data_IF_897177977113
#
_entry.id   IF_897177977113
#
_cell.length_a   1.000
_cell.length_b   1.000
_cell.length_c   1.000
_cell.angle_alpha   90.00
_cell.angle_beta   90.00
_cell.angle_gamma   90.00
#
_symmetry.space_group_name_H-M   'P 1'
#
loop_
_entity.id
_entity.type
_entity.pdbx_description
1 polymer ?
#
# COMPACT_ATOMS: atom_id res chain seq x y z
N UNK A 1 4.06 -10.54 2.65
CA UNK A 1 3.97 -9.97 1.72
C UNK A 1 5.19 -10.33 1.12
N UNK A 2 5.39 -10.45 -0.29
CA UNK A 2 6.50 -10.47 -1.77
C UNK A 2 6.56 -9.55 -2.50
N UNK A 3 7.41 -9.02 -2.41
CA UNK A 3 7.63 -7.55 -3.14
C UNK A 3 8.52 -8.58 -4.29
N UNK A 4 8.24 -8.98 -5.18
CA UNK A 4 8.63 -9.54 -6.84
C UNK A 4 8.99 -8.22 -7.56
N UNK A 5 10.20 -7.76 -6.94
CA UNK A 5 11.42 -6.17 -7.71
C UNK A 5 11.02 -6.47 -8.96
N UNK A 6 10.72 -6.13 -9.88
CA UNK A 6 10.82 -5.88 -11.35
C UNK A 6 11.79 -4.54 -11.18
N UNK A 7 12.89 -5.04 -12.00
CA UNK A 7 13.60 -3.83 -12.16
C UNK A 7 12.82 -3.17 -13.13
N UNK A 8 12.54 -1.59 -13.00
CA UNK A 8 11.83 -0.62 -13.59
C UNK A 8 11.91 -0.50 -15.06
N UNK A 9 11.49 0.04 -16.32
CA UNK A 9 11.55 -0.25 -17.49
C UNK A 9 12.63 1.20 -17.77
N UNK A 10 13.13 1.75 -16.46
CA UNK A 10 13.48 3.53 -16.31
C UNK A 10 14.89 3.97 -17.41
N UNK A 11 15.82 3.23 -17.88
CA UNK A 11 16.68 3.37 -18.55
C UNK A 11 16.53 2.74 -20.50
N UNK A 12 15.08 2.94 -20.71
CA UNK A 12 15.15 2.20 -22.26
C UNK A 12 14.43 3.47 -22.89
N UNK A 13 15.08 4.03 -23.79
CA UNK A 13 14.74 5.32 -25.03
C UNK A 13 14.02 4.61 -25.63
N UNK A 14 12.80 5.38 -26.26
CA UNK A 14 11.25 4.98 -26.76
C UNK A 14 11.97 4.00 -28.05
N UNK A 15 13.05 4.42 -29.13
CA UNK A 15 13.61 3.02 -29.25
C UNK A 15 14.11 2.00 -28.96
N UNK A 16 14.24 1.55 -27.73
CA UNK A 16 14.84 0.44 -26.86
C UNK A 16 13.48 -0.31 -26.76
N UNK A 17 12.68 0.63 -26.51
CA UNK A 17 11.55 -0.26 -25.84
C UNK A 17 10.38 -0.94 -27.31
N UNK A 18 10.65 -0.36 -28.54
CA UNK A 18 9.91 -0.98 -29.60
C UNK A 18 10.82 -1.38 -30.29
N UNK A 19 12.12 -1.81 -30.40
CA UNK A 19 13.21 -2.70 -30.70
C UNK A 19 13.01 -4.10 -29.36
N UNK A 20 12.49 -3.65 -28.14
CA UNK A 20 12.52 -5.06 -27.05
C UNK A 20 11.04 -5.39 -27.39
N UNK A 21 10.08 -4.68 -27.66
CA UNK A 21 8.77 -5.17 -28.30
C UNK A 21 8.25 -5.85 -29.56
N UNK A 22 10.05 -5.62 -30.68
CA UNK A 22 9.47 -6.52 -31.72
C UNK A 22 10.97 -7.41 -32.27
N UNK A 23 11.71 -7.23 -30.93
CA UNK A 23 12.68 -8.63 -31.12
C UNK A 23 12.35 -9.71 -30.20
N UNK A 24 12.14 -11.34 -30.68
CA UNK A 24 12.17 -12.28 -29.37
C UNK A 24 13.79 -12.43 -28.65
N UNK A 25 14.16 -11.31 -28.34
CA UNK A 25 15.36 -11.15 -27.69
C UNK A 25 15.33 -10.92 -26.45
N UNK A 26 15.27 -12.43 -25.50
CA UNK A 26 15.32 -13.03 -24.79
C UNK A 26 15.83 -11.75 -23.32
N UNK A 27 15.16 -11.05 -23.05
CA UNK A 27 15.39 -9.87 -22.02
C UNK A 27 15.16 -11.01 -20.38
N UNK A 28 16.97 -11.72 -20.67
CA UNK A 28 17.25 -12.50 -19.53
C UNK A 28 17.30 -11.17 -17.97
N UNK A 29 16.27 -11.57 -17.13
CA UNK A 29 16.37 -10.67 -16.04
C UNK A 29 17.71 -11.15 -15.20
N UNK A 30 18.48 -10.37 -15.06
CA UNK A 30 19.27 -10.87 -14.02
C UNK A 30 18.39 -11.31 -12.28
N UNK A 31 17.92 -12.24 -12.42
CA UNK A 31 17.06 -12.30 -11.32
C UNK A 31 17.71 -13.04 -9.95
N UNK A 32 18.03 -13.03 -9.09
CA UNK A 32 18.71 -13.10 -8.00
C UNK A 32 18.23 -14.01 -7.39
N UNK A 33 16.85 -14.97 -8.34
CA UNK A 33 16.78 -16.26 -6.86
C UNK A 33 15.89 -15.63 -5.82
N UNK A 34 15.19 -14.90 -5.23
CA UNK A 34 14.52 -14.25 -4.41
C UNK A 34 13.17 -15.42 -4.62
N UNK A 35 13.22 -16.65 -4.58
CA UNK A 35 11.80 -17.35 -4.75
C UNK A 35 10.76 -17.09 -3.79
N UNK A 36 9.93 -16.20 -4.39
CA UNK A 36 9.00 -15.91 -3.83
C UNK A 36 7.87 -17.01 -3.34
N UNK A 37 7.43 -17.22 -2.15
CA UNK A 37 6.61 -18.11 -1.81
C UNK A 37 5.56 -17.48 -0.80
N UNK A 38 3.85 -18.39 -1.77
CA UNK A 38 3.32 -17.87 -0.73
C UNK A 38 2.75 -18.37 0.21
N UNK A 39 2.49 -18.10 1.31
CA UNK A 39 2.02 -18.54 2.83
C UNK A 39 0.34 -17.74 2.80
N UNK A 40 -0.36 -18.78 2.18
CA UNK A 40 -2.21 -18.32 2.86
C UNK A 40 -2.73 -18.92 4.08
N UNK A 41 -2.74 -17.57 4.65
CA UNK A 41 -3.33 -17.67 6.34
C UNK A 41 -4.64 -17.54 5.82
N UNK A 42 -5.63 -18.12 6.18
CA UNK A 42 -6.77 -18.16 6.08
C UNK A 42 -7.49 -16.44 6.78
N UNK A 43 -8.05 -15.89 5.89
CA UNK A 43 -9.02 -14.65 6.80
C UNK A 43 -10.26 -14.85 6.69
N UNK A 44 -10.42 -14.87 8.02
CA UNK A 44 -11.57 -15.21 8.50
C UNK A 44 -12.71 -14.04 8.97
N UNK A 45 -12.77 -13.14 7.51
CA UNK A 45 -13.46 -11.81 8.31
C UNK A 45 -15.07 -12.37 8.34
N UNK A 46 -15.50 -13.36 7.51
CA UNK A 46 -17.29 -13.90 7.45
C UNK A 46 -17.72 -14.76 7.00
N UNK A 47 -16.97 -16.19 7.37
CA UNK A 47 -17.79 -17.35 6.49
C UNK A 47 -17.25 -18.29 7.72
N UNK A 48 -17.56 -19.86 7.71
CA UNK A 48 -17.62 -21.22 8.33
C UNK A 48 -15.94 -21.32 8.04
N UNK A 49 -15.02 -22.38 8.76
CA UNK A 49 -14.07 -23.04 8.20
C UNK A 49 -14.12 -23.73 7.26
N UNK A 50 -13.41 -24.44 6.18
CA UNK A 50 -13.49 -24.98 5.24
C UNK A 50 -14.00 -26.30 5.88
N UNK A 51 -15.01 -26.89 5.46
CA UNK A 51 -15.80 -27.98 5.87
C UNK A 51 -15.28 -29.39 5.05
N UNK A 52 -14.92 -29.51 3.63
CA UNK A 52 -14.39 -30.28 3.09
C UNK A 52 -15.40 -29.50 1.74
N UNK A 53 -16.55 -29.09 1.41
CA UNK A 53 -16.93 -28.32 0.23
C UNK A 53 -16.14 -27.35 -0.61
N UNK A 54 -15.93 -27.18 -1.39
CA UNK A 54 -15.22 -26.39 -2.20
C UNK A 54 -15.66 -24.90 -2.24
N UNK A 55 -17.17 -25.15 -2.62
CA UNK A 55 -17.81 -24.01 -2.74
C UNK A 55 -17.99 -22.74 -1.72
N UNK A 56 -17.45 -23.51 -0.66
CA UNK A 56 -17.67 -22.65 0.77
C UNK A 56 -16.57 -21.27 0.97
N UNK A 57 -15.79 -21.59 0.34
CA UNK A 57 -14.13 -20.69 0.48
C UNK A 57 -14.33 -19.44 -0.29
N UNK A 58 -15.26 -18.86 -0.25
CA UNK A 58 -15.41 -17.37 -1.12
C UNK A 58 -15.04 -16.36 -0.24
N UNK A 59 -14.40 -16.65 0.89
CA UNK A 59 -13.51 -15.55 1.30
C UNK A 59 -12.22 -16.32 2.08
N UNK A 60 -11.66 -17.31 1.37
CA UNK A 60 -10.11 -18.12 1.49
C UNK A 60 -9.32 -17.03 0.47
N UNK A 61 -8.42 -16.59 0.71
CA UNK A 61 -7.38 -15.66 0.03
C UNK A 61 -6.67 -16.81 -1.10
N UNK A 62 -6.65 -17.80 -1.08
CA UNK A 62 -6.50 -18.87 -1.94
C UNK A 62 -6.67 -18.99 -3.35
N UNK A 63 -8.26 -18.84 -3.15
CA UNK A 63 -9.01 -18.83 -4.69
C UNK A 63 -8.43 -17.77 -5.55
N UNK A 64 -8.47 -16.24 -4.63
CA UNK A 64 -8.17 -15.32 -5.17
C UNK A 64 -6.55 -15.41 -5.76
N UNK A 65 -5.82 -16.33 -4.69
CA UNK A 65 -4.09 -16.10 -5.04
C UNK A 65 -3.62 -16.99 -5.97
N UNK A 66 -4.50 -18.46 -6.24
CA UNK A 66 -3.71 -19.45 -6.54
C UNK A 66 -3.50 -19.23 -8.26
N UNK A 67 -4.54 -18.76 -8.88
CA UNK A 67 -4.54 -18.74 -9.92
C UNK A 67 -3.17 -17.39 -10.54
N UNK A 68 -3.12 -16.72 -9.38
CA UNK A 68 -2.00 -15.57 -9.45
C UNK A 68 -0.34 -16.38 -9.39
N UNK A 69 -0.31 -17.28 -8.14
CA UNK A 69 0.29 -18.30 -8.34
C UNK A 69 1.13 -18.95 -9.17
N UNK A 70 -0.10 -19.81 -9.67
CA UNK A 70 0.00 -20.71 -10.99
C UNK A 70 0.84 -20.08 -12.18
N UNK A 71 0.03 -19.00 -12.46
CA UNK A 71 0.23 -17.76 -13.46
C UNK A 71 1.89 -17.51 -13.83
N UNK A 72 2.30 -17.29 -12.18
CA UNK A 72 3.92 -16.53 -12.14
C UNK A 72 4.92 -18.20 -11.72
N UNK A 73 4.02 -18.69 -11.42
CA UNK A 73 5.17 -20.61 -10.90
C UNK A 73 5.82 -19.83 -9.65
N UNK A 74 5.31 -19.70 -8.87
CA UNK A 74 5.47 -19.35 -7.47
C UNK A 74 4.69 -20.71 -6.45
N UNK A 75 5.67 -20.90 -5.68
CA UNK A 75 5.10 -22.29 -4.91
C UNK A 75 3.93 -21.51 -4.05
N UNK A 76 3.01 -21.84 -3.91
CA UNK A 76 2.18 -21.44 -2.63
C UNK A 76 1.57 -22.74 -1.58
N UNK A 77 1.60 -22.23 -0.83
CA UNK A 77 1.57 -23.26 0.43
C UNK A 77 0.31 -22.89 1.20
N UNK A 78 -0.88 -23.28 0.72
CA UNK A 78 -2.22 -23.24 1.65
C UNK A 78 -2.64 -23.61 3.18
N UNK A 79 -2.36 -22.80 4.40
CA UNK A 79 -2.49 -23.07 5.90
C UNK A 79 -3.69 -24.63 6.34
N UNK A 80 -5.00 -23.67 5.52
CA UNK A 80 -6.27 -24.27 5.53
C UNK A 80 -6.54 -25.53 5.26
N UNK A 81 -5.81 -25.76 3.52
CA UNK A 81 -5.82 -26.87 3.05
C UNK A 81 -5.13 -28.13 3.86
N UNK A 82 -3.57 -27.80 4.72
CA UNK A 82 -3.14 -28.19 4.71
C UNK A 82 -3.27 -28.65 6.69
N UNK A 83 -4.35 -28.11 7.29
CA UNK A 83 -4.81 -28.75 8.55
C UNK A 83 -6.27 -29.29 8.56
N UNK A 84 -7.09 -29.00 7.42
CA UNK A 84 -8.54 -29.26 7.37
C UNK A 84 -8.46 -30.39 6.94
N UNK A 85 -10.07 -30.60 6.05
CA UNK A 85 -11.62 -30.02 6.56
C UNK A 85 -11.45 -30.12 7.83
N UNK A 86 -12.50 -28.90 8.51
CA UNK A 86 -13.38 -29.18 9.23
C UNK A 86 -14.77 -29.31 9.51
N UNK A 87 -15.09 -31.04 9.32
CA UNK A 87 -16.50 -30.65 8.50
C UNK A 87 -17.44 -30.37 9.45
N UNK A 88 -17.30 -30.69 11.06
CA UNK A 88 -17.90 -30.34 12.46
C UNK A 88 -17.98 -29.06 12.86
N UNK A 89 -18.74 -29.22 13.18
CA UNK A 89 -19.11 -27.90 14.76
C UNK A 89 -17.94 -27.78 15.70
N UNK A 90 -18.09 -28.98 15.97
CA UNK A 90 -16.93 -29.49 16.81
C UNK A 90 -15.37 -29.16 17.35
N UNK A 91 -15.32 -29.88 15.43
CA UNK A 91 -13.91 -29.48 14.70
C UNK A 91 -13.17 -28.10 14.70
N UNK A 92 -14.42 -27.21 14.26
CA UNK A 92 -14.52 -25.65 13.52
C UNK A 92 -14.42 -25.00 15.27
N UNK A 93 -14.64 -25.30 15.83
CA UNK A 93 -15.00 -24.67 17.85
C UNK A 93 -13.61 -25.49 18.64
N UNK A 94 -13.22 -26.56 18.10
CA UNK A 94 -11.60 -27.14 19.27
C UNK A 94 -10.51 -25.78 18.02
N UNK A 95 -10.51 -25.78 16.88
CA UNK A 95 -9.61 -25.30 15.58
C UNK A 95 -9.84 -23.57 16.15
N UNK A 96 -11.02 -23.31 16.13
CA UNK A 96 -10.59 -21.69 16.88
C UNK A 96 -10.31 -21.44 18.41
N UNK A 97 -10.42 -22.50 19.19
CA UNK A 97 -9.95 -22.34 20.16
C UNK A 97 -8.36 -22.58 20.79
N UNK A 98 -8.13 -23.50 19.91
CA UNK A 98 -6.63 -23.76 19.93
C UNK A 98 -5.69 -23.53 18.70
N UNK A 99 -5.84 -22.81 17.84
CA UNK A 99 -5.47 -21.89 16.97
C UNK A 99 -5.47 -20.54 17.38
N UNK A 100 -6.79 -19.65 17.12
CA UNK A 100 -7.19 -18.66 17.20
C UNK A 100 -7.28 -17.76 19.04
N UNK A 101 -7.41 -18.33 19.97
CA UNK A 101 -7.55 -18.17 21.10
C UNK A 101 -8.25 -16.84 21.46
N UNK A 102 -9.21 -16.92 21.02
CA UNK A 102 -10.29 -15.94 20.89
C UNK A 102 -9.82 -14.55 19.70
N UNK A 103 -9.05 -14.37 18.96
CA UNK A 103 -8.38 -13.62 17.78
C UNK A 103 -10.12 -14.21 17.03
N UNK A 104 -10.05 -13.71 15.83
CA UNK A 104 -10.45 -14.59 14.57
C UNK A 104 -9.90 -14.10 13.65
N UNK A 105 -8.51 -13.75 13.57
CA UNK A 105 -7.54 -13.11 12.28
C UNK A 105 -6.23 -13.83 12.39
N UNK A 106 -5.36 -13.87 13.69
CA UNK A 106 -4.23 -13.79 13.64
C UNK A 106 -3.93 -15.01 14.93
N UNK A 107 -3.27 -16.38 14.21
CA UNK A 107 -2.96 -17.41 14.49
C UNK A 107 -2.37 -16.88 16.76
N UNK A 108 -2.62 -17.47 17.35
CA UNK A 108 -1.47 -17.84 18.30
C UNK A 108 -0.23 -18.21 18.04
N UNK A 109 0.72 -18.53 19.17
CA UNK A 109 1.86 -18.35 19.11
C UNK A 109 2.14 -20.23 18.85
N UNK A 110 0.98 -21.17 19.31
CA UNK A 110 0.97 -22.47 18.13
C UNK A 110 0.76 -22.68 16.81
N UNK A 111 -0.32 -21.71 16.49
CA UNK A 111 -0.46 -21.71 14.86
C UNK A 111 0.50 -20.94 13.90
N UNK A 112 1.50 -19.88 15.17
CA UNK A 112 2.42 -19.44 14.26
C UNK A 112 3.81 -20.79 13.90
N UNK A 113 4.30 -21.50 15.03
CA UNK A 113 4.79 -22.69 14.86
C UNK A 113 4.32 -23.81 13.69
N UNK A 114 3.32 -23.98 13.69
CA UNK A 114 3.00 -24.98 12.41
C UNK A 114 2.79 -24.20 11.11
N UNK A 115 2.46 -23.24 11.32
CA UNK A 115 3.00 -22.28 9.84
C UNK A 115 4.32 -22.45 9.21
N UNK A 116 4.76 -22.02 10.30
CA UNK A 116 6.71 -22.13 9.95
C UNK A 116 6.86 -23.74 9.80
N UNK A 117 6.46 -24.98 10.36
CA UNK A 117 6.21 -26.33 10.12
C UNK A 117 6.21 -26.35 8.70
N UNK A 118 4.66 -26.17 8.40
CA UNK A 118 4.47 -26.05 7.19
C UNK A 118 5.66 -25.98 6.15
N UNK A 119 6.21 -24.30 6.37
CA UNK A 119 6.68 -24.05 5.35
C UNK A 119 8.67 -25.15 5.19
N UNK A 120 8.89 -25.20 6.51
CA UNK A 120 9.99 -26.13 6.45
C UNK A 120 9.32 -27.23 6.01
N UNK A 121 8.67 -27.60 5.76
CA UNK A 121 8.11 -29.59 5.37
C UNK A 121 8.23 -29.04 3.49
N UNK A 122 7.75 -28.23 2.67
CA UNK A 122 7.44 -27.69 1.53
C UNK A 122 8.79 -27.22 1.36
N UNK A 123 9.81 -26.86 2.24
CA UNK A 123 11.39 -26.66 1.81
C UNK A 123 12.20 -27.87 1.63
N UNK A 124 12.03 -28.22 2.86
CA UNK A 124 12.31 -29.81 2.56
C UNK A 124 12.28 -31.01 1.55
N UNK A 125 10.71 -30.81 1.29
CA UNK A 125 10.33 -31.70 -0.03
C UNK A 125 10.94 -31.42 -1.25
N UNK A 126 10.59 -30.08 -1.44
CA UNK A 126 11.67 -29.17 -2.80
C UNK A 126 12.81 -29.62 -2.56
N UNK A 127 13.85 -29.61 -1.66
CA UNK A 127 14.92 -30.01 -1.39
C UNK A 127 15.76 -31.90 -1.92
N UNK A 128 14.83 -32.04 -1.49
CA UNK A 128 15.00 -33.80 -1.94
C UNK A 128 14.45 -33.90 -3.59
N UNK A 129 13.13 -33.59 -3.57
CA UNK A 129 13.16 -33.43 -5.29
C UNK A 129 14.04 -32.64 -6.12
N UNK A 130 15.16 -31.78 -5.43
CA UNK A 130 15.93 -30.98 -6.79
C UNK A 130 17.15 -32.27 -6.48
N UNK A 131 17.20 -32.81 -5.54
CA UNK A 131 18.04 -34.01 -4.96
C UNK A 131 17.84 -35.00 -5.85
N UNK A 132 16.68 -35.84 -6.18
CA UNK A 132 16.54 -37.13 -6.64
C UNK A 132 16.16 -36.53 -8.31
N UNK A 133 15.97 -35.33 -8.57
CA UNK A 133 15.59 -35.08 -10.41
C UNK A 133 16.72 -33.87 -10.66
N UNK A 134 18.14 -34.44 -10.40
CA UNK A 134 18.88 -33.92 -10.99
C UNK A 134 19.30 -33.48 -12.43
N UNK A 135 18.35 -35.01 -13.19
CA UNK A 135 18.47 -34.71 -14.94
C UNK A 135 17.40 -33.74 -14.86
N UNK A 136 16.57 -33.24 -14.79
CA UNK A 136 15.68 -32.12 -14.78
C UNK A 136 16.02 -31.06 -14.94
N UNK A 137 16.47 -30.28 -16.29
CA UNK A 137 16.93 -28.75 -16.56
C UNK A 137 15.89 -27.85 -15.86
N UNK A 138 16.13 -27.73 -15.03
CA UNK A 138 15.34 -26.69 -13.81
C UNK A 138 15.70 -25.16 -14.61
N UNK A 139 14.50 -24.32 -15.04
CA UNK A 139 14.76 -23.15 -16.10
C UNK A 139 15.80 -22.31 -15.06
N UNK A 140 16.72 -21.70 -15.13
CA UNK A 140 17.65 -21.07 -14.50
C UNK A 140 17.16 -19.72 -14.43
N UNK A 141 16.31 -19.23 -15.47
CA UNK A 141 15.85 -18.04 -15.86
C UNK A 141 14.35 -18.15 -15.57
N UNK A 142 13.55 -16.72 -14.42
CA UNK A 142 12.14 -16.95 -14.66
C UNK A 142 11.90 -15.95 -15.69
N UNK A 143 11.08 -16.04 -16.76
CA UNK A 143 10.47 -15.44 -17.45
C UNK A 143 9.12 -14.50 -16.91
N UNK A 144 9.32 -13.62 -17.40
CA UNK A 144 8.60 -12.17 -17.08
C UNK A 144 7.13 -12.35 -17.63
N UNK A 145 6.13 -13.12 -17.07
CA UNK A 145 4.79 -13.04 -17.10
C UNK A 145 3.96 -11.56 -17.27
N UNK A 146 3.36 -11.51 -18.16
CA UNK A 146 1.96 -10.20 -17.83
C UNK A 146 0.84 -10.52 -16.95
N UNK A 147 0.63 -9.00 -16.53
CA UNK A 147 -0.36 -9.67 -15.38
C UNK A 147 -1.14 -10.28 -15.73
N UNK A 148 -2.17 -10.64 -14.50
CA UNK A 148 -3.75 -11.82 -14.93
C UNK A 148 -4.78 -11.16 -14.59
N UNK A 149 -4.67 -9.62 -14.01
CA UNK A 149 -5.92 -9.27 -13.24
C UNK A 149 -6.22 -8.07 -13.23
N UNK A 150 -4.54 -7.21 -13.78
CA UNK A 150 -4.80 -5.70 -13.66
C UNK A 150 -4.28 -5.34 -14.97
N UNK A 151 -4.64 -3.82 -15.28
CA UNK A 151 -4.70 -3.49 -16.62
C UNK A 151 -3.00 -2.95 -16.53
N UNK A 152 -2.08 -2.91 -17.12
CA UNK A 152 -0.74 -3.18 -17.69
C UNK A 152 -0.49 -1.69 -16.93
N UNK A 153 -1.73 -0.60 -17.17
CA UNK A 153 -1.28 0.76 -17.18
C UNK A 153 -1.50 0.94 -15.54
N UNK A 154 -2.16 0.53 -14.83
CA UNK A 154 -2.59 0.43 -13.33
C UNK A 154 -1.21 -0.21 -12.71
N UNK A 155 -0.28 -1.18 -13.34
CA UNK A 155 0.86 -1.67 -13.02
C UNK A 155 2.15 -0.85 -13.26
N UNK A 156 2.25 -0.57 -14.36
CA UNK A 156 3.03 0.62 -14.82
C UNK A 156 2.87 1.93 -14.18
N UNK A 157 1.63 1.95 -13.35
CA UNK A 157 2.05 3.13 -12.50
C UNK A 157 2.38 3.05 -10.92
N UNK A 158 2.24 1.58 -10.54
CA UNK A 158 3.21 1.68 -9.22
C UNK A 158 4.58 1.01 -9.44
N UNK A 159 4.87 0.48 -10.61
CA UNK A 159 6.10 0.20 -10.99
C UNK A 159 7.26 1.45 -11.51
N UNK A 160 6.75 1.77 -12.39
CA UNK A 160 7.58 2.67 -13.18
C UNK A 160 7.47 4.37 -12.40
N UNK A 161 6.07 4.56 -12.00
CA UNK A 161 6.04 5.78 -11.59
C UNK A 161 6.97 6.56 -10.51
N UNK A 162 7.56 7.26 -10.48
CA UNK A 162 8.64 7.98 -9.65
C UNK A 162 7.84 9.00 -8.70
N UNK A 163 6.77 8.41 -7.45
CA UNK A 163 6.14 9.19 -6.76
C UNK A 163 6.73 9.90 -5.95
N UNK A 164 6.40 11.98 -6.20
CA UNK A 164 6.61 12.30 -5.21
C UNK A 164 6.33 12.20 -3.65
N UNK A 165 6.95 11.32 -3.05
CA UNK A 165 6.71 11.24 -1.33
C UNK A 165 6.94 12.18 -0.20
N UNK A 166 6.43 12.56 0.11
CA UNK A 166 6.25 13.53 1.41
C UNK A 166 6.16 12.56 2.49
N UNK A 167 7.52 12.00 3.84
CA UNK A 167 7.11 11.36 4.51
C UNK A 167 7.12 12.60 5.52
N UNK A 168 5.78 12.02 6.78
CA UNK A 168 5.44 12.43 7.53
C UNK A 168 5.67 12.28 8.76
N UNK A 169 6.31 11.17 9.20
CA UNK A 169 7.54 10.86 10.33
C UNK A 169 8.72 11.56 10.60
N UNK A 170 9.27 12.56 9.78
CA UNK A 170 10.31 13.11 9.38
C UNK A 170 9.98 14.27 9.64
N UNK A 171 10.16 15.50 10.71
CA UNK A 171 10.16 17.07 10.60
C UNK A 171 11.16 16.99 9.78
N UNK A 172 12.52 17.00 9.54
CA UNK A 172 13.26 17.45 7.92
C UNK A 172 12.46 17.68 6.62
N UNK A 173 11.71 16.52 6.50
CA UNK A 173 10.95 16.64 5.46
C UNK A 173 9.41 17.60 5.23
N UNK A 174 9.01 17.38 6.01
CA UNK A 174 7.97 18.60 6.39
C UNK A 174 8.30 19.71 6.27
N UNK A 175 10.00 20.36 7.22
CA UNK A 175 10.56 21.07 7.22
C UNK A 175 10.68 21.80 5.32
N UNK A 176 11.02 21.19 4.98
CA UNK A 176 11.93 21.67 3.47
C UNK A 176 10.52 21.77 2.80
N UNK A 177 9.01 21.42 3.07
CA UNK A 177 8.19 21.66 2.19
C UNK A 177 7.14 22.16 3.00
N UNK A 178 6.89 22.58 4.08
CA UNK A 178 5.94 24.02 4.81
C UNK A 178 6.03 24.98 4.01
N UNK A 179 5.01 25.69 3.50
CA UNK A 179 4.82 27.13 2.99
C UNK A 179 4.58 27.56 4.21
N UNK A 180 3.97 27.66 5.19
CA UNK A 180 3.38 28.65 6.54
C UNK A 180 4.02 27.79 7.98
N UNK A 181 4.00 28.60 9.11
CA UNK A 181 4.51 27.36 9.74
C UNK A 181 2.73 26.52 10.23
N UNK A 182 2.93 25.18 10.77
CA UNK A 182 1.36 24.70 10.96
C UNK A 182 1.22 24.86 11.73
N UNK A 183 -0.22 24.67 11.65
CA UNK A 183 -1.06 25.38 13.33
C UNK A 183 -1.60 24.22 13.68
N UNK A 184 -1.05 23.76 15.17
CA UNK A 184 -1.51 22.37 15.37
C UNK A 184 -0.99 21.29 15.10
N UNK A 185 0.03 21.39 14.01
CA UNK A 185 0.34 20.19 13.72
C UNK A 185 1.74 20.10 14.33
N UNK A 186 2.03 18.84 14.47
CA UNK A 186 4.12 18.69 14.85
C UNK A 186 3.67 17.11 14.69
N UNK A 187 5.22 16.77 14.46
CA UNK A 187 5.98 15.72 14.12
C UNK A 187 6.25 14.59 15.62
N UNK A 188 5.63 13.73 16.04
CA UNK A 188 5.76 13.17 17.51
C UNK A 188 5.75 11.59 17.79
N UNK A 189 5.76 11.03 18.23
CA UNK A 189 5.31 9.60 18.71
C UNK A 189 4.23 9.84 19.89
N UNK A 190 3.33 9.37 19.65
CA UNK A 190 2.26 9.24 20.78
C UNK A 190 2.25 8.17 21.19
N UNK A 191 2.47 6.92 20.70
CA UNK A 191 2.37 5.77 21.32
C UNK A 191 4.17 5.41 21.02
N UNK A 192 4.68 4.71 21.73
CA UNK A 192 6.57 4.34 21.31
C UNK A 192 6.64 4.05 20.00
N UNK A 193 7.93 4.42 19.59
CA UNK A 193 8.45 4.00 18.61
C UNK A 193 7.55 4.27 16.80
N UNK A 194 6.08 5.07 17.14
CA UNK A 194 5.64 5.14 16.32
C UNK A 194 5.22 6.76 15.64
N UNK A 195 6.15 7.07 15.20
CA UNK A 195 6.18 8.97 14.99
C UNK A 195 4.82 8.49 13.99
N UNK A 196 4.06 9.93 13.52
CA UNK A 196 3.68 10.56 12.71
C UNK A 196 3.18 11.94 12.96
N UNK A 197 2.92 12.40 11.98
CA UNK A 197 2.22 14.01 11.93
C UNK A 197 0.90 14.24 12.35
N UNK A 198 0.85 14.90 13.34
CA UNK A 198 -0.53 14.77 14.70
C UNK A 198 -1.00 16.03 14.40
N UNK A 199 -2.03 16.25 14.44
CA UNK A 199 -2.94 17.26 15.15
C UNK A 199 -4.28 16.37 15.84
N UNK A 200 -4.49 17.24 16.83
CA UNK A 200 -5.67 17.02 17.89
C UNK A 200 -7.10 17.93 17.89
N UNK A 201 -6.67 19.18 17.22
CA UNK A 201 -7.74 20.53 17.43
C UNK A 201 -8.22 20.66 15.89
N UNK A 202 -9.66 20.86 16.24
CA UNK A 202 -10.27 20.69 15.35
C UNK A 202 -9.41 22.43 14.46
N UNK A 203 -9.79 22.95 13.15
CA UNK A 203 -9.24 23.81 12.28
C UNK A 203 -7.84 23.85 12.74
N UNK A 204 -7.04 23.00 12.66
CA UNK A 204 -5.69 22.63 12.94
C UNK A 204 -5.10 22.72 11.29
N UNK A 205 -4.32 23.44 10.69
CA UNK A 205 -3.96 23.60 9.24
C UNK A 205 -2.39 24.18 9.37
N UNK A 206 -1.91 23.15 7.94
CA UNK A 206 -0.93 22.53 7.62
C UNK A 206 -0.81 22.86 6.11
N UNK A 207 0.15 23.66 5.28
CA UNK A 207 0.51 24.18 4.27
C UNK A 207 1.59 23.42 3.34
N UNK A 208 1.71 22.37 2.80
CA UNK A 208 2.95 21.83 2.13
C UNK A 208 2.80 22.02 0.32
N UNK A 209 4.17 22.20 -0.01
CA UNK A 209 4.51 22.56 -1.20
C UNK A 209 4.96 21.42 -1.64
N UNK A 210 4.56 21.18 -3.26
CA UNK A 210 5.29 20.56 -4.36
C UNK A 210 5.89 21.38 -4.87
N UNK A 211 7.02 21.22 -5.54
CA UNK A 211 8.04 22.11 -6.42
C UNK A 211 7.66 21.63 -7.57
N UNK A 212 7.38 22.65 -8.58
CA UNK A 212 7.36 22.84 -10.08
C UNK A 212 8.28 21.64 -10.99
N UNK A 213 9.18 21.50 -10.39
CA UNK A 213 10.21 20.04 -11.17
C UNK A 213 9.50 18.73 -10.68
N UNK A 214 9.23 18.79 -9.36
CA UNK A 214 8.29 17.55 -9.00
C UNK A 214 6.73 17.49 -9.54
N UNK A 215 6.39 18.28 -9.47
CA UNK A 215 4.43 18.53 -10.98
C UNK A 215 5.00 17.79 -11.84
N UNK A 216 6.18 18.51 -12.45
CA UNK A 216 6.40 18.10 -13.74
C UNK A 216 6.44 16.43 -14.38
N UNK A 217 7.17 15.94 -13.42
CA UNK A 217 6.96 14.65 -13.33
C UNK A 217 5.96 13.78 -12.83
N UNK A 218 5.04 14.59 -12.68
CA UNK A 218 3.48 13.50 -12.30
C UNK A 218 2.90 13.19 -13.56
N UNK A 219 1.79 12.55 -13.33
CA UNK A 219 1.38 11.40 -15.05
C UNK A 219 -0.06 11.73 -14.60
N UNK A 220 -0.70 11.32 -13.57
CA UNK A 220 -1.71 10.55 -13.59
C UNK A 220 -3.12 12.05 -12.81
N UNK A 221 -2.21 12.99 -11.65
CA UNK A 221 -3.19 13.38 -11.11
C UNK A 221 -3.88 13.00 -9.76
N UNK A 222 -3.14 12.06 -8.91
CA UNK A 222 -3.66 11.38 -8.12
C UNK A 222 -2.54 11.38 -6.56
N UNK A 223 -3.16 11.49 -5.20
CA UNK A 223 -1.92 11.47 -3.96
C UNK A 223 -2.98 10.20 -3.48
N UNK A 224 -2.04 9.37 -3.28
CA UNK A 224 -2.58 8.67 -2.18
C UNK A 224 -1.94 9.03 -0.45
N UNK A 225 -2.62 9.19 0.59
CA UNK A 225 -2.49 9.63 1.45
C UNK A 225 -2.90 8.59 2.85
N UNK A 226 -1.55 8.00 3.49
CA UNK A 226 -1.63 6.93 4.44
C UNK A 226 -1.78 7.62 5.37
N UNK A 227 -2.59 7.29 6.17
CA UNK A 227 -3.27 8.09 7.17
C UNK A 227 -3.28 6.32 8.84
N UNK A 228 -3.54 6.58 10.14
CA UNK A 228 -3.80 6.12 11.02
C UNK A 228 -5.68 6.53 11.25
N UNK A 229 -6.26 5.24 11.14
CA UNK A 229 -7.62 5.28 11.53
C UNK A 229 -7.83 4.00 13.31
N UNK A 230 -8.72 4.57 13.94
CA UNK A 230 -8.96 4.15 14.68
C UNK A 230 -10.30 4.28 15.34
N UNK A 231 -10.93 3.24 16.32
CA UNK A 231 -12.47 3.01 16.51
C UNK A 231 -12.57 4.38 18.15
N UNK A 232 -11.50 5.06 18.31
CA UNK A 232 -11.82 5.92 19.25
C UNK A 232 -10.94 7.12 19.35
N UNK A 233 -11.59 8.40 19.70
CA UNK A 233 -10.58 9.81 19.79
C UNK A 233 -10.46 9.97 18.26
N UNK A 234 -10.88 9.71 16.93
CA UNK A 234 -10.36 10.27 16.28
C UNK A 234 -11.28 11.45 15.19
N UNK A 235 -10.19 12.43 14.81
CA UNK A 235 -11.17 13.23 14.34
C UNK A 235 -11.37 13.14 12.34
N UNK A 236 -11.83 14.46 11.70
CA UNK A 236 -12.15 14.15 10.47
C UNK A 236 -11.15 15.06 9.53
N UNK A 237 -10.33 14.55 8.58
CA UNK A 237 -9.19 15.16 7.99
C UNK A 237 -10.06 15.56 6.66
N UNK A 238 -9.50 16.76 6.51
CA UNK A 238 -9.51 17.33 4.98
C UNK A 238 -8.24 17.68 4.13
N UNK A 239 -7.80 17.05 3.08
CA UNK A 239 -7.01 17.33 1.79
C UNK A 239 -7.33 18.20 1.00
N UNK A 240 -7.21 19.20 1.09
CA UNK A 240 -6.80 19.94 -0.38
C UNK A 240 -5.70 20.30 -1.49
N UNK A 241 -5.72 20.06 -2.47
CA UNK A 241 -4.80 20.56 -3.43
C UNK A 241 -5.23 21.43 -4.39
N UNK A 242 -4.62 22.31 -4.32
CA UNK A 242 -4.68 23.70 -4.72
C UNK A 242 -3.46 24.02 -5.78
N UNK A 243 -3.41 24.54 -7.03
CA UNK A 243 -2.86 25.28 -7.83
C UNK A 243 -1.78 26.53 -7.60
N UNK A 244 -0.39 26.33 -7.12
CA UNK A 244 0.54 27.45 -6.94
C UNK A 244 1.24 28.00 -7.86
N UNK A 245 1.87 29.30 -8.43
CA UNK A 245 3.06 29.43 -9.06
C UNK A 245 4.41 29.24 -8.20
N UNK A 246 5.24 29.40 -8.73
CA UNK A 246 6.89 29.87 -8.12
C UNK A 246 7.07 31.11 -8.01
N UNK A 247 7.13 31.99 -7.13
CA UNK A 247 7.34 33.25 -6.37
C UNK A 247 8.95 33.92 -6.98
N UNK A 248 8.49 34.92 -7.61
CA UNK A 248 10.12 35.26 -8.63
C UNK A 248 10.93 35.77 -7.53
N UNK A 249 10.71 35.64 -6.19
CA UNK A 249 12.01 36.14 -5.28
C UNK A 249 12.69 35.04 -4.91
N UNK A 250 12.30 34.18 -4.68
CA UNK A 250 12.96 32.98 -3.37
C UNK A 250 12.44 31.65 -4.27
N UNK A 251 12.13 31.23 -5.33
CA UNK A 251 11.64 29.99 -5.69
C UNK A 251 11.18 29.31 -5.17
N UNK A 252 9.84 29.43 -3.65
CA UNK A 252 8.89 29.16 -2.91
C UNK A 252 7.70 28.80 -3.68
N UNK A 253 6.72 28.46 -3.60
CA UNK A 253 5.70 27.81 -4.21
C UNK A 253 4.46 28.81 -3.16
N UNK A 254 3.81 29.91 -4.11
CA UNK A 254 2.89 30.91 -3.64
C UNK A 254 1.97 30.83 -3.89
N UNK A 255 0.72 31.13 -3.26
CA UNK A 255 -0.87 31.12 -3.67
C UNK A 255 -1.58 30.41 -2.23
N UNK A 256 -1.14 29.92 -1.25
CA UNK A 256 -1.23 29.55 -0.05
C UNK A 256 -2.54 30.20 0.64
N UNK A 257 -2.46 31.78 0.57
CA UNK A 257 -3.01 32.84 0.92
C UNK A 257 -4.50 33.10 -0.02
N UNK A 258 -4.25 32.66 -1.39
CA UNK A 258 -4.95 33.44 -2.15
C UNK A 258 -6.42 32.95 -2.39
N UNK A 259 -7.42 33.82 -1.88
CA UNK A 259 -8.87 33.22 -2.23
C UNK A 259 -8.94 32.64 -2.95
N UNK A 260 -8.38 32.91 -5.00
CA UNK A 260 -8.70 32.59 -5.88
C UNK A 260 -8.21 31.46 -6.70
N UNK A 261 -7.08 30.83 -5.73
CA UNK A 261 -6.55 29.83 -6.13
C UNK A 261 -7.25 28.70 -6.46
N UNK A 262 -6.99 28.36 -7.55
CA UNK A 262 -7.76 27.16 -8.55
C UNK A 262 -7.60 25.78 -7.39
N UNK A 263 -9.02 25.44 -6.98
CA UNK A 263 -8.53 24.03 -6.25
C UNK A 263 -8.65 22.78 -7.37
N UNK A 264 -7.56 22.40 -7.75
CA UNK A 264 -7.37 20.91 -8.13
C UNK A 264 -8.18 19.68 -7.69
N UNK A 265 -8.34 19.31 -6.72
CA UNK A 265 -9.07 18.48 -5.60
C UNK A 265 -9.08 18.76 -4.90
N UNK A 266 -9.91 17.80 -3.59
CA UNK A 266 -10.39 17.91 -2.49
C UNK A 266 -10.66 16.71 -2.27
N UNK A 267 -10.62 16.20 -0.82
CA UNK A 267 -10.93 14.96 -0.31
C UNK A 267 -11.38 15.40 1.20
N UNK A 268 -12.58 14.76 1.89
CA UNK A 268 -12.44 14.32 2.99
C UNK A 268 -12.73 13.38 3.60
N UNK A 269 -11.88 12.55 4.94
CA UNK A 269 -11.90 11.37 5.25
C UNK A 269 -12.20 10.94 6.96
N UNK A 270 -13.16 10.83 7.51
CA UNK A 270 -13.04 10.49 8.28
C UNK A 270 -12.64 9.33 9.09
N UNK A 271 -11.12 9.86 10.30
CA UNK A 271 -10.42 8.47 10.81
C UNK A 271 -10.63 7.36 11.77
N UNK A 272 -12.20 8.05 11.88
CA UNK A 272 -13.08 6.91 12.74
C UNK A 272 -13.09 6.12 12.23
N UNK A 273 -13.17 4.62 12.85
CA UNK A 273 -12.92 3.09 12.48
C UNK A 273 -14.33 2.94 13.64
N UNK A 274 -15.09 2.44 12.19
CA UNK A 274 -16.61 1.59 12.91
C UNK A 274 -16.07 0.38 13.27
N UNK A 275 -15.12 -0.55 12.69
CA UNK A 275 -14.40 -1.71 13.42
C UNK A 275 -13.45 -1.42 14.89
N UNK A 276 -13.47 -1.97 15.66
CA UNK A 276 -12.87 -2.05 17.16
C UNK A 276 -10.97 -2.39 16.75
N UNK A 277 -10.70 -1.65 15.95
CA UNK A 277 -9.06 -2.26 15.70
C UNK A 277 -8.25 -0.89 14.86
N UNK A 278 -7.30 -0.70 14.48
CA UNK A 278 -6.82 0.95 14.72
C UNK A 278 -5.57 -0.01 13.38
N UNK A 279 -5.70 0.32 12.27
CA UNK A 279 -4.78 0.27 11.59
C UNK A 279 -4.58 1.52 10.67
N UNK A 280 -3.49 1.34 9.71
CA UNK A 280 -2.96 2.43 8.86
C UNK A 280 -3.18 2.19 7.72
N UNK A 281 -4.07 2.66 7.16
CA UNK A 281 -5.23 3.23 5.72
C UNK A 281 -4.66 4.05 5.06
N UNK A 282 -5.08 4.03 3.69
CA UNK A 282 -4.47 4.56 2.25
C UNK A 282 -5.78 5.29 2.06
N UNK A 283 -6.16 7.12 2.04
CA UNK A 283 -6.73 7.02 1.72
C UNK A 283 -6.36 8.06 -0.16
N UNK A 284 -7.45 8.00 -0.84
CA UNK A 284 -7.24 8.53 -2.47
C UNK A 284 -7.76 9.89 -2.63
N UNK A 285 -7.04 10.48 -3.07
CA UNK A 285 -7.50 12.04 -3.84
C UNK A 285 -7.13 11.92 -5.20
N UNK A 286 -8.06 12.26 -6.08
CA UNK A 286 -7.91 12.07 -7.35
C UNK A 286 -7.91 14.29 -8.04
N UNK A 287 -6.82 14.35 -8.44
CA UNK A 287 -6.87 15.94 -8.61
C UNK A 287 -6.46 16.40 -10.03
N UNK A 288 -6.80 17.25 -10.42
CA UNK A 288 -6.17 17.68 -11.75
C UNK A 288 -4.92 18.23 -11.75
N UNK A 289 -4.07 17.45 -12.88
CA UNK A 289 -2.75 18.01 -13.09
C UNK A 289 -2.90 19.94 -13.58
N UNK A 290 -1.95 20.59 -13.81
CA UNK A 290 -1.77 21.92 -14.02
C UNK A 290 -1.50 21.67 -16.02
N UNK A 291 -1.33 22.59 -16.28
CA UNK A 291 -1.28 22.51 -18.12
C UNK A 291 0.42 21.59 -18.11
N UNK A 292 1.07 20.79 -18.66
CA UNK A 292 2.15 20.66 -18.82
C UNK A 292 2.98 21.56 -19.50
N UNK A 293 2.63 22.72 -20.42
CA UNK A 293 3.27 24.15 -20.39
C UNK A 293 3.29 24.71 -19.72
N UNK A 294 2.53 25.24 -18.41
CA UNK A 294 3.32 25.57 -17.20
C UNK A 294 4.18 25.45 -16.48
N UNK A 295 5.70 25.26 -16.99
CA UNK A 295 6.35 25.40 -16.42
C UNK A 295 6.86 26.09 -14.71
N UNK A 296 5.80 26.78 -14.37
CA UNK A 296 6.05 27.71 -13.15
C UNK A 296 4.99 27.36 -12.42
N UNK A 297 4.11 26.05 -12.62
CA UNK A 297 3.10 25.68 -11.73
C UNK A 297 3.86 24.57 -10.65
N UNK A 298 3.38 25.11 -9.33
CA UNK A 298 3.57 24.13 -8.05
C UNK A 298 2.35 23.51 -7.51
N UNK A 299 2.23 22.73 -6.26
CA UNK A 299 1.08 21.91 -5.85
C UNK A 299 1.34 22.65 -4.18
N UNK A 300 -0.24 23.26 -4.05
CA UNK A 300 -0.49 23.72 -2.39
C UNK A 300 -1.33 22.71 -1.72
N UNK A 301 -0.47 21.90 -0.75
CA UNK A 301 -1.70 20.51 -0.54
C UNK A 301 -1.87 21.11 1.08
N UNK A 302 -2.99 21.44 1.30
CA UNK A 302 -3.32 21.73 2.54
C UNK A 302 -4.51 21.16 3.15
N UNK A 303 -3.47 20.83 4.38
CA UNK A 303 -3.79 19.63 5.38
C UNK A 303 -4.59 19.98 6.51
N UNK A 304 -6.35 19.87 6.80
CA UNK A 304 -7.28 20.58 7.68
C UNK A 304 -7.64 19.80 8.19
N UNK A 305 -8.00 19.98 9.68
CA UNK A 305 -8.71 18.98 10.55
C UNK A 305 -10.11 19.87 10.47
N UNK A 306 -11.54 19.24 10.19
CA UNK A 306 -12.74 19.65 10.33
C UNK A 306 -13.63 19.33 11.55
N UNK A 307 -14.71 20.02 11.60
CA UNK A 307 -15.25 19.64 12.95
C UNK A 307 -16.47 17.97 12.65
N UNK A 308 -16.46 17.12 12.93
CA UNK A 308 -17.57 15.99 13.28
C UNK A 308 -18.89 16.56 13.20
N UNK A 309 -19.82 16.10 12.51
CA UNK A 309 -21.35 16.14 12.88
C UNK A 309 -21.67 14.88 13.24
N UNK A 310 -21.94 14.87 14.48
CA UNK A 310 -21.73 15.87 16.03
C UNK A 310 -20.70 15.93 16.43
N UNK A 311 -20.34 16.75 16.80
CA UNK A 311 -18.86 17.26 17.22
C UNK A 311 -18.45 15.94 18.14
N UNK A 312 -17.18 15.70 18.09
CA UNK A 312 -16.37 14.30 18.94
C UNK A 312 -15.30 15.05 20.21
N UNK A 313 -15.45 14.52 21.14
CA UNK A 313 -14.70 15.36 22.46
C UNK A 313 -12.99 15.33 21.98
N UNK A 314 -12.83 14.26 21.15
CA UNK A 314 -11.72 14.48 20.57
C UNK A 314 -11.31 13.89 18.52
N UNK A 315 -10.61 14.99 18.40
CA UNK A 315 -10.41 15.34 16.73
C UNK A 315 -8.61 14.66 16.61
N UNK A 316 -8.10 13.51 17.02
CA UNK A 316 -7.18 13.15 16.47
C UNK A 316 -6.87 12.46 15.11
N UNK A 317 -5.77 13.46 14.34
CA UNK A 317 -5.46 12.82 13.21
C UNK A 317 -3.80 12.53 13.32
N UNK A 318 -3.84 11.48 12.43
CA UNK A 318 -1.91 11.06 12.26
C UNK A 318 -1.85 10.40 11.46
N UNK A 319 -0.81 11.67 10.17
CA UNK A 319 -1.17 10.71 9.07
C UNK A 319 1.05 10.50 8.85
N UNK A 320 1.20 9.30 8.03
CA UNK A 320 1.99 8.68 8.08
C UNK A 320 2.86 8.92 6.89
N UNK A 321 2.05 9.68 5.44
CA UNK A 321 2.72 9.68 4.63
C UNK A 321 1.81 10.39 3.48
N UNK A 322 2.38 11.17 2.31
CA UNK A 322 1.89 11.31 0.62
C UNK A 322 2.29 10.81 -0.11
N UNK A 323 1.83 10.55 -1.40
CA UNK A 323 2.84 10.26 -2.15
C UNK A 323 1.63 10.44 -3.27
N UNK A 324 2.61 11.01 -4.02
CA UNK A 324 2.12 11.94 -5.26
C UNK A 324 2.36 11.28 -6.50
N UNK A 325 1.45 10.93 -7.65
CA UNK A 325 1.07 10.27 -8.54
C UNK A 325 0.76 11.02 -10.05
#
# INVERSE_FOLDING_TARGET
MSMVTKQSRRNMTKSQLEQAMTSDANFVRGFTGTAAMWLVGSTRRYIPLWTGVPYERISDAMYAQLPVAQHHGVPIISAIDALGPFPTTELQAWFNKTWYQGDVIHPNQHGHVLLADLVFHYLKTAYEHTRLFQWYDLPQDYIPRQPQFLNQDILDLFLDQKPVKISLTSMHDIDLRKVTPCHNWSTYADVPEKIGFIAMEVWSSCVLALKPEEVHDLSIGKADVLMYKSYENMGIFKMTVTEGRVGVINGTCEGADDPNARVLGSMTVDSLWAAKASLAEVAVLQFELPPASDRSACLLVHLDIVEANPARLSNKVKLLGISFF
#
